data_IF_848495398953
#
_entry.id   IF_848495398953
#
_cell.length_a   1.000
_cell.length_b   1.000
_cell.length_c   1.000
_cell.angle_alpha   90.00
_cell.angle_beta   90.00
_cell.angle_gamma   90.00
#
_symmetry.space_group_name_H-M   'P 1'
#
loop_
_entity.id
_entity.type
_entity.pdbx_description
1 polymer ?
#
# COMPACT_ATOMS: atom_id res chain seq x y z
N UNK A 1 57.72 -19.09 30.00
CA UNK A 1 56.32 -20.09 30.34
C UNK A 1 55.33 -18.51 29.66
N UNK A 2 55.37 -17.96 28.27
CA UNK A 2 54.36 -17.64 28.19
C UNK A 2 53.56 -17.83 26.90
N UNK A 3 52.36 -17.81 27.55
CA UNK A 3 50.71 -18.14 26.84
C UNK A 3 50.19 -16.72 25.73
N UNK A 4 50.38 -17.22 24.48
CA UNK A 4 50.14 -16.08 22.97
C UNK A 4 48.57 -17.00 23.11
N UNK A 5 47.64 -15.66 23.21
CA UNK A 5 46.12 -15.76 23.25
C UNK A 5 46.21 -15.01 21.27
N UNK A 6 45.84 -16.20 20.80
CA UNK A 6 45.28 -16.04 19.00
C UNK A 6 43.84 -15.28 19.42
N UNK A 7 43.91 -14.42 18.85
CA UNK A 7 42.71 -13.67 19.11
C UNK A 7 42.26 -14.08 17.29
N UNK A 8 41.01 -14.74 17.24
CA UNK A 8 40.15 -15.06 16.02
C UNK A 8 39.41 -13.81 16.27
N UNK A 9 39.75 -12.98 14.48
CA UNK A 9 39.22 -11.83 14.07
C UNK A 9 37.85 -12.70 13.31
N UNK A 10 36.65 -12.42 14.03
CA UNK A 10 35.65 -12.59 13.14
C UNK A 10 35.43 -11.95 11.83
N UNK A 11 36.05 -12.35 10.44
CA UNK A 11 35.35 -11.83 9.46
C UNK A 11 34.10 -11.70 9.19
N UNK A 12 33.36 -10.54 9.57
CA UNK A 12 31.98 -9.90 9.08
C UNK A 12 32.24 -10.25 7.67
N UNK A 13 31.12 -11.27 6.78
CA UNK A 13 31.28 -11.22 5.43
C UNK A 13 29.89 -10.19 4.59
N UNK A 14 29.78 -9.55 4.49
CA UNK A 14 28.75 -8.03 4.24
C UNK A 14 27.55 -8.90 3.33
N UNK A 15 27.78 -9.90 2.65
CA UNK A 15 26.54 -10.71 2.41
C UNK A 15 25.49 -11.46 3.41
N UNK A 16 25.97 -11.31 4.75
CA UNK A 16 25.14 -12.09 5.60
C UNK A 16 24.01 -10.83 6.34
N UNK A 17 24.16 -9.79 6.49
CA UNK A 17 23.31 -8.68 7.00
C UNK A 17 21.64 -8.44 6.57
N UNK A 18 21.69 -8.70 4.99
CA UNK A 18 20.52 -8.21 4.46
C UNK A 18 19.28 -9.12 4.95
N UNK A 19 20.10 -10.63 4.98
CA UNK A 19 18.10 -11.04 5.27
C UNK A 19 17.98 -11.06 6.91
N UNK A 20 18.79 -11.30 7.75
CA UNK A 20 18.79 -10.60 9.25
C UNK A 20 17.73 -9.43 9.57
N UNK A 21 18.18 -8.30 8.43
CA UNK A 21 17.71 -6.86 8.72
C UNK A 21 16.33 -7.02 8.13
N UNK A 22 15.99 -7.96 7.28
CA UNK A 22 14.89 -8.41 6.26
C UNK A 22 13.46 -8.96 7.25
N UNK A 23 14.32 -10.19 7.70
CA UNK A 23 13.75 -11.03 8.77
C UNK A 23 12.91 -10.09 10.32
N UNK A 24 14.13 -8.85 10.88
CA UNK A 24 13.53 -7.91 11.79
C UNK A 24 12.58 -7.09 11.33
N UNK A 25 12.52 -6.32 9.58
CA UNK A 25 11.55 -5.35 9.54
C UNK A 25 10.17 -5.87 9.14
N UNK A 26 10.17 -7.28 9.09
CA UNK A 26 8.61 -8.34 9.07
C UNK A 26 8.15 -8.65 9.98
N UNK A 27 9.06 -9.00 11.41
CA UNK A 27 8.48 -8.92 12.40
C UNK A 27 7.26 -7.81 13.03
N UNK A 28 8.23 -6.27 12.50
CA UNK A 28 6.85 -5.58 13.16
C UNK A 28 5.68 -5.08 12.31
N UNK A 29 5.52 -5.84 11.52
CA UNK A 29 4.55 -5.71 10.32
C UNK A 29 3.41 -6.74 10.38
N UNK A 30 2.44 -5.82 10.46
CA UNK A 30 0.96 -6.77 10.15
C UNK A 30 0.68 -6.78 8.99
N UNK A 31 0.44 -7.81 7.92
CA UNK A 31 0.56 -7.47 6.52
C UNK A 31 -0.15 -8.22 6.08
N UNK A 32 -1.36 -7.27 5.35
CA UNK A 32 -2.11 -7.05 4.81
C UNK A 32 -2.57 -8.05 3.46
N UNK A 33 -1.44 -7.70 2.68
CA UNK A 33 -1.62 -8.52 1.57
C UNK A 33 0.52 -8.53 1.11
N UNK A 34 0.98 -9.70 0.78
CA UNK A 34 2.06 -10.36 0.37
C UNK A 34 2.27 -10.99 -1.01
N UNK A 35 1.01 -10.75 -2.22
CA UNK A 35 1.43 -10.79 -3.22
C UNK A 35 1.31 -12.90 -3.14
N UNK A 36 1.80 -13.69 -2.42
CA UNK A 36 1.82 -14.62 -2.71
C UNK A 36 0.69 -15.98 -2.92
N UNK A 37 -0.60 -15.58 -2.93
CA UNK A 37 -1.89 -15.93 -3.90
C UNK A 37 -1.43 -15.77 -4.94
N UNK A 38 -0.98 -14.67 -5.91
CA UNK A 38 -0.61 -14.98 -7.30
C UNK A 38 -2.21 -14.45 -7.84
N UNK A 39 -3.28 -14.17 -6.99
CA UNK A 39 -4.53 -13.40 -7.79
C UNK A 39 -5.06 -12.58 -7.41
N UNK A 40 -6.25 -11.86 -7.01
CA UNK A 40 -6.48 -10.92 -6.28
C UNK A 40 -7.12 -10.60 -4.91
N UNK A 41 -6.77 -12.07 -4.49
CA UNK A 41 -7.34 -12.82 -3.25
C UNK A 41 -6.04 -11.77 -2.49
N UNK A 42 -5.93 -11.16 -0.73
CA UNK A 42 -5.01 -10.80 0.12
C UNK A 42 -5.05 -11.72 0.84
N UNK A 43 -3.44 -11.52 1.52
CA UNK A 43 -3.29 -12.09 3.06
C UNK A 43 -4.10 -12.21 4.02
N UNK A 44 -4.81 -11.20 4.07
CA UNK A 44 -5.93 -10.64 5.09
C UNK A 44 -7.43 -11.08 5.16
N UNK A 45 -7.11 -12.67 3.85
CA UNK A 45 -8.96 -13.05 3.37
C UNK A 45 -9.80 -12.12 3.09
N UNK A 46 -9.49 -11.34 2.04
CA UNK A 46 -10.15 -10.28 1.38
C UNK A 46 -9.87 -10.33 0.12
N UNK A 47 -10.50 -9.81 -0.56
CA UNK A 47 -10.42 -9.72 -2.70
C UNK A 47 -10.12 -7.99 -2.67
N UNK A 48 -9.19 -7.52 -3.59
CA UNK A 48 -8.39 -6.68 -4.39
C UNK A 48 -9.95 -5.98 -5.41
N UNK A 49 -10.68 -5.29 -5.41
CA UNK A 49 -11.47 -5.14 -6.21
C UNK A 49 -10.87 -3.62 -6.74
N UNK A 50 -11.24 -3.62 -8.47
CA UNK A 50 -11.05 -2.13 -8.95
C UNK A 50 -12.61 -1.36 -8.68
N UNK A 51 -12.41 -0.12 -8.10
CA UNK A 51 -13.55 0.86 -7.82
C UNK A 51 -13.24 1.93 -9.63
N UNK A 52 -13.58 2.76 -10.39
CA UNK A 52 -13.38 3.71 -11.68
C UNK A 52 -14.80 4.77 -11.32
N UNK A 53 -14.51 6.10 -11.43
CA UNK A 53 -15.64 6.66 -11.51
C UNK A 53 -16.64 6.79 -12.19
N UNK A 54 -16.58 5.61 -12.84
CA UNK A 54 -17.87 4.98 -13.92
C UNK A 54 -18.91 4.95 -12.91
N UNK A 55 -18.86 4.70 -11.23
CA UNK A 55 -20.09 4.76 -9.99
C UNK A 55 -20.40 5.94 -10.23
N UNK A 56 -20.18 7.45 -10.45
CA UNK A 56 -20.76 8.62 -10.84
C UNK A 56 -20.71 8.90 -11.93
N UNK A 57 -21.02 8.49 -13.19
CA UNK A 57 -21.01 8.87 -14.40
C UNK A 57 -19.94 9.42 -15.34
N UNK A 58 -18.43 8.72 -14.41
CA UNK A 58 -17.27 9.49 -15.10
C UNK A 58 -17.15 8.60 -15.91
N UNK A 59 -15.78 9.03 -16.82
CA UNK A 59 -15.18 7.86 -17.74
C UNK A 59 -13.98 7.39 -17.91
N UNK A 60 -13.85 7.31 -16.76
CA UNK A 60 -12.00 6.90 -16.75
C UNK A 60 -12.15 5.60 -16.95
N UNK A 61 -11.03 4.62 -17.70
CA UNK A 61 -11.23 3.04 -17.77
C UNK A 61 -10.09 2.97 -16.94
N UNK A 62 -10.17 1.45 -16.48
CA UNK A 62 -9.17 0.80 -15.37
C UNK A 62 -9.33 -0.25 -15.73
N UNK A 63 -8.32 -1.37 -15.36
CA UNK A 63 -8.21 -2.47 -15.01
C UNK A 63 -6.81 -2.83 -13.94
N UNK A 64 -7.38 -4.03 -12.82
CA UNK A 64 -6.98 -4.42 -11.93
C UNK A 64 -7.07 -5.94 -12.23
N UNK A 65 -5.59 -6.08 -12.44
CA UNK A 65 -4.78 -7.88 -12.80
C UNK A 65 -3.83 -8.48 -11.80
N UNK A 66 -3.21 -9.80 -11.38
CA UNK A 66 -2.04 -9.95 -10.79
C UNK A 66 -1.26 -9.70 -11.95
N UNK A 67 0.13 -9.63 -11.89
CA UNK A 67 0.95 -9.12 -12.77
C UNK A 67 2.22 -9.45 -12.01
N UNK A 68 3.66 -9.19 -12.67
CA UNK A 68 4.96 -9.41 -12.47
C UNK A 68 5.52 -7.87 -13.21
N UNK A 69 6.76 -7.43 -12.44
CA UNK A 69 7.35 -6.09 -12.73
C UNK A 69 8.48 -6.57 -12.34
N UNK A 70 9.43 -6.59 -13.07
CA UNK A 70 10.87 -6.63 -13.00
C UNK A 70 11.29 -7.91 -11.99
N UNK A 71 10.56 -8.86 -11.94
CA UNK A 71 10.86 -10.52 -11.61
C UNK A 71 10.21 -10.39 -9.89
N UNK A 72 9.33 -9.55 -9.89
CA UNK A 72 8.89 -9.77 -8.69
C UNK A 72 7.00 -9.72 -8.87
N UNK A 73 6.21 -10.34 -8.60
CA UNK A 73 4.38 -10.69 -8.56
C UNK A 73 4.43 -9.03 -7.73
N UNK A 74 3.01 -9.11 -8.76
CA UNK A 74 2.53 -7.19 -8.18
C UNK A 74 1.11 -7.57 -8.49
N UNK A 75 0.35 -6.84 -7.79
CA UNK A 75 -1.25 -6.64 -8.47
C UNK A 75 -1.44 -5.13 -9.26
N UNK A 76 -1.58 -5.48 -10.53
CA UNK A 76 -1.47 -4.38 -11.62
C UNK A 76 -2.60 -3.58 -11.78
N UNK A 77 -2.75 -2.42 -11.56
CA UNK A 77 -3.40 -1.07 -11.37
C UNK A 77 -2.91 -0.47 -12.99
N UNK A 78 -3.81 -0.81 -14.22
CA UNK A 78 -3.54 -0.01 -15.46
C UNK A 78 -4.92 0.67 -15.31
N UNK A 79 -4.81 1.71 -16.27
CA UNK A 79 -5.83 2.68 -17.03
C UNK A 79 -5.58 4.27 -17.19
N UNK A 80 -6.57 4.82 -18.00
CA UNK A 80 -6.79 6.17 -18.55
C UNK A 80 -7.43 6.62 -17.64
N UNK A 81 -6.89 7.66 -16.74
CA UNK A 81 -7.89 8.50 -15.89
C UNK A 81 -8.19 9.83 -16.88
N UNK A 82 -9.36 9.83 -16.75
CA UNK A 82 -10.30 11.38 -17.25
C UNK A 82 -11.01 12.17 -16.20
N UNK A 83 -11.34 13.45 -16.63
CA UNK A 83 -11.77 14.26 -15.25
C UNK A 83 -13.25 14.36 -16.28
N UNK A 84 -13.82 14.33 -17.94
CA UNK A 84 -14.90 14.62 -18.06
C UNK A 84 -15.90 13.65 -17.01
N UNK A 85 -17.15 14.64 -17.15
CA UNK A 85 -18.53 13.98 -15.74
C UNK A 85 -18.28 14.37 -14.88
N UNK A 86 -17.49 15.20 -14.36
CA UNK A 86 -17.10 15.47 -12.87
C UNK A 86 -16.47 13.95 -12.11
N UNK A 87 -15.77 12.83 -12.91
CA UNK A 87 -15.05 11.90 -13.04
C UNK A 87 -13.46 12.22 -12.06
N UNK A 88 -12.78 11.12 -12.88
CA UNK A 88 -11.18 11.25 -12.41
C UNK A 88 -10.39 10.39 -11.83
N UNK A 89 -11.04 9.11 -11.49
CA UNK A 89 -10.09 8.49 -10.81
C UNK A 89 -10.30 6.68 -10.81
N UNK A 90 -9.36 5.77 -10.83
CA UNK A 90 -9.43 4.70 -10.73
C UNK A 90 -8.73 4.59 -9.46
N UNK A 91 -9.52 3.26 -8.92
CA UNK A 91 -9.05 2.48 -7.49
C UNK A 91 -8.51 1.02 -7.35
N UNK A 92 -7.81 0.78 -7.07
CA UNK A 92 -7.70 -0.49 -6.05
C UNK A 92 -7.47 -0.59 -5.03
N UNK A 93 -8.66 -1.40 -4.34
CA UNK A 93 -9.35 -1.11 -3.42
C UNK A 93 -9.54 -2.47 -2.08
N UNK A 94 -9.23 -2.70 -0.69
CA UNK A 94 -8.89 -3.84 -0.08
C UNK A 94 -9.82 -3.06 0.91
N UNK A 95 -10.70 -4.27 1.43
CA UNK A 95 -11.63 -3.68 2.57
C UNK A 95 -10.81 -4.44 3.76
N UNK A 96 -10.58 -3.68 4.75
CA UNK A 96 -10.08 -4.30 6.17
C UNK A 96 -10.84 -4.93 6.86
N UNK A 97 -11.06 -6.46 7.32
CA UNK A 97 -11.58 -7.44 7.88
C UNK A 97 -11.07 -6.71 9.50
N UNK A 98 -12.27 -6.95 10.16
CA UNK A 98 -12.31 -7.16 11.85
C UNK A 98 -10.96 -7.82 12.69
N UNK A 99 -10.64 -8.80 12.35
CA UNK A 99 -9.88 -9.45 12.62
C UNK A 99 -8.02 -9.04 13.10
N UNK A 100 -7.98 -7.84 11.59
CA UNK A 100 -6.80 -6.77 11.26
C UNK A 100 -7.06 -5.80 12.42
N UNK A 101 -8.22 -5.39 12.81
CA UNK A 101 -8.57 -4.72 13.90
C UNK A 101 -8.27 -4.93 15.15
N UNK A 102 -8.84 -5.83 14.76
CA UNK A 102 -8.83 -6.41 16.90
C UNK A 102 -6.82 -6.24 16.99
N UNK A 103 -6.11 -6.60 16.05
CA UNK A 103 -4.51 -6.30 16.03
C UNK A 103 -3.98 -5.14 15.68
N UNK A 104 -4.91 -3.97 15.46
CA UNK A 104 -4.25 -2.66 15.28
C UNK A 104 -3.51 -1.77 15.90
N UNK A 105 -3.63 -1.98 17.18
CA UNK A 105 -3.36 -1.13 18.64
C UNK A 105 -1.64 -1.16 18.58
N UNK A 106 -1.14 0.12 18.39
CA UNK A 106 0.40 0.25 18.72
C UNK A 106 1.09 0.02 16.82
N UNK A 107 -0.08 0.23 16.27
CA UNK A 107 0.87 0.26 14.63
C UNK A 107 0.03 1.59 14.12
N UNK A 108 1.03 2.53 13.56
CA UNK A 108 1.64 3.69 13.41
C UNK A 108 1.27 4.46 11.59
N UNK A 109 1.22 3.41 11.03
CA UNK A 109 1.52 3.80 9.19
C UNK A 109 0.63 2.40 8.68
N UNK A 110 1.13 2.60 7.25
CA UNK A 110 0.40 2.19 6.16
C UNK A 110 2.33 2.13 5.35
N UNK A 111 2.59 0.27 5.22
CA UNK A 111 3.77 0.34 4.52
C UNK A 111 3.28 -0.68 3.17
N UNK A 112 3.63 0.18 2.26
CA UNK A 112 3.41 -0.07 0.78
C UNK A 112 4.43 -0.32 0.16
N UNK A 113 4.30 -1.23 -0.80
CA UNK A 113 5.91 -1.60 -1.98
C UNK A 113 5.38 -1.17 -3.58
N UNK A 114 5.94 -0.47 -3.65
CA UNK A 114 4.91 -0.23 -5.13
C UNK A 114 6.59 0.03 -6.23
N UNK A 115 5.75 -0.08 -7.95
CA UNK A 115 6.76 0.20 -9.19
C UNK A 115 5.94 0.85 -9.79
N UNK A 116 6.05 2.06 -10.15
CA UNK A 116 5.05 2.87 -11.25
C UNK A 116 5.71 3.53 -12.05
N UNK A 117 5.32 4.70 -12.63
CA UNK A 117 6.06 5.08 -13.86
C UNK A 117 6.19 6.51 -13.95
N UNK A 118 6.62 7.00 -12.89
CA UNK A 118 6.92 8.48 -12.04
C UNK A 118 5.77 9.08 -11.94
N UNK A 119 4.59 8.60 -12.02
CA UNK A 119 3.43 9.46 -11.85
C UNK A 119 3.19 9.40 -10.15
N UNK A 120 2.54 10.51 -9.56
CA UNK A 120 1.68 10.80 -8.29
C UNK A 120 0.75 10.01 -8.48
N UNK A 121 0.39 9.31 -6.92
CA UNK A 121 -0.83 8.07 -6.91
C UNK A 121 -1.11 8.54 -5.36
N UNK A 122 -2.25 8.66 -4.62
CA UNK A 122 -2.79 8.52 -3.65
C UNK A 122 -3.06 7.07 -2.91
N UNK A 123 -3.18 7.26 -1.31
CA UNK A 123 -3.43 6.27 -0.30
C UNK A 123 -4.53 6.88 0.49
N UNK A 124 -5.74 5.83 0.30
CA UNK A 124 -7.46 6.48 0.36
C UNK A 124 -7.54 5.84 2.18
N UNK A 125 -7.55 6.09 3.40
CA UNK A 125 -7.70 5.17 4.13
C UNK A 125 -9.99 5.49 4.57
N UNK A 126 -9.90 4.83 4.55
CA UNK A 126 -11.82 4.85 4.88
C UNK A 126 -11.99 4.44 6.19
N UNK A 127 -12.79 4.68 6.81
CA UNK A 127 -13.44 4.55 8.44
C UNK A 127 -14.47 4.25 8.55
N UNK A 128 -15.48 3.58 9.39
CA UNK A 128 -16.67 3.30 9.25
C UNK A 128 -17.69 4.20 10.08
N UNK A 129 -17.04 5.36 9.91
CA UNK A 129 -17.46 6.76 10.14
C UNK A 129 -17.74 7.65 9.15
N UNK A 130 -17.01 7.22 7.96
CA UNK A 130 -17.36 7.75 6.30
C UNK A 130 -18.89 7.54 5.88
N UNK A 131 -19.91 7.96 6.05
CA UNK A 131 -20.71 7.46 5.18
C UNK A 131 -20.87 8.16 4.00
N UNK A 132 -20.27 9.05 3.88
CA UNK A 132 -20.38 9.47 2.06
C UNK A 132 -19.42 8.90 1.18
N UNK A 133 -19.92 8.43 0.52
CA UNK A 133 -18.53 7.55 -0.64
C UNK A 133 -17.26 8.34 -0.97
N UNK A 134 -17.59 9.19 -0.92
CA UNK A 134 -16.29 10.31 -1.47
C UNK A 134 -15.69 11.13 -0.14
N UNK A 135 -15.86 11.00 1.01
CA UNK A 135 -15.21 10.64 2.15
C UNK A 135 -14.12 9.84 2.09
N UNK A 136 -12.92 10.43 2.63
CA UNK A 136 -11.56 9.99 3.37
C UNK A 136 -10.26 10.68 3.59
N UNK A 137 -9.63 9.80 4.30
CA UNK A 137 -8.14 10.48 4.63
C UNK A 137 -7.47 10.05 3.33
N UNK A 138 -6.75 11.04 2.88
CA UNK A 138 -5.68 11.15 1.79
C UNK A 138 -4.48 11.53 2.23
N UNK A 139 -3.09 10.32 1.50
CA UNK A 139 -1.98 10.93 1.40
C UNK A 139 -1.21 10.44 0.24
N UNK A 140 -0.57 11.39 -0.57
CA UNK A 140 -0.20 11.40 -2.04
C UNK A 140 1.54 11.02 -1.40
N UNK A 141 1.48 10.26 -2.76
CA UNK A 141 2.78 9.66 -3.15
C UNK A 141 3.13 9.79 -4.73
N UNK A 142 4.78 9.68 -4.88
CA UNK A 142 5.12 8.82 -5.92
C UNK A 142 5.57 7.92 -6.41
N UNK A 143 5.15 7.46 -7.31
CA UNK A 143 5.54 5.88 -7.86
C UNK A 143 6.82 6.20 -8.69
N UNK A 144 7.83 5.36 -8.64
CA UNK A 144 9.44 5.69 -9.64
C UNK A 144 9.10 4.32 -10.33
N UNK A 145 9.98 4.44 -11.35
CA UNK A 145 10.31 3.44 -12.10
C UNK A 145 11.16 1.86 -11.85
N UNK A 146 11.17 1.84 -10.85
CA UNK A 146 11.60 1.07 -9.69
C UNK A 146 10.86 0.64 -8.04
N UNK A 147 11.20 -0.65 -7.85
CA UNK A 147 10.38 -1.11 -6.20
C UNK A 147 11.19 -0.36 -5.50
N UNK A 148 9.90 0.59 -4.60
CA UNK A 148 9.99 1.01 -3.49
C UNK A 148 9.37 1.02 -2.24
N UNK A 149 9.88 0.96 -1.18
CA UNK A 149 8.89 0.64 -0.21
C UNK A 149 8.50 1.98 0.43
N UNK A 150 7.15 2.39 0.90
CA UNK A 150 6.76 3.58 1.37
C UNK A 150 6.31 3.30 2.44
N UNK A 151 6.64 4.10 3.31
CA UNK A 151 6.01 4.31 4.77
C UNK A 151 5.61 5.60 5.16
N UNK A 152 3.71 5.18 5.26
CA UNK A 152 2.95 6.23 5.41
C UNK A 152 2.38 6.54 6.41
N UNK A 153 2.69 7.26 7.82
CA UNK A 153 2.49 7.39 8.80
C UNK A 153 1.20 7.61 8.70
N UNK A 154 0.12 7.43 9.50
CA UNK A 154 -0.97 8.13 9.81
C UNK A 154 -1.40 9.25 10.18
N UNK A 155 -0.36 9.98 11.12
CA UNK A 155 -0.15 11.07 11.30
C UNK A 155 -0.38 12.36 10.00
N UNK A 156 0.09 11.67 8.90
CA UNK A 156 0.21 12.26 7.38
C UNK A 156 -1.18 12.25 6.82
N UNK A 157 -2.14 11.55 7.10
CA UNK A 157 -3.09 11.24 6.21
C UNK A 157 -4.44 12.70 6.58
N UNK A 158 -4.64 13.30 5.47
CA UNK A 158 -5.37 14.54 5.45
C UNK A 158 -6.60 13.95 5.32
N UNK A 159 -7.84 14.92 6.39
CA UNK A 159 -9.10 14.56 6.42
C UNK A 159 -9.71 14.85 5.16
N UNK A 160 -10.51 14.07 4.02
CA UNK A 160 -11.23 15.17 2.87
C UNK A 160 -12.85 14.69 2.93
N UNK A 161 -13.46 15.92 2.80
CA UNK A 161 -14.82 15.91 2.57
C UNK A 161 -15.31 15.53 3.88
N UNK A 162 -14.55 15.27 5.48
CA UNK A 162 -14.99 15.24 6.76
C UNK A 162 -14.34 15.99 7.96
N UNK A 163 -15.10 16.13 8.90
CA UNK A 163 -14.57 16.89 9.65
C UNK A 163 -13.91 15.95 11.12
N UNK A 164 -13.88 14.69 11.20
CA UNK A 164 -13.77 13.38 11.92
C UNK A 164 -12.05 13.62 11.65
N UNK A 165 -11.62 13.46 12.78
CA UNK A 165 -10.25 12.68 13.26
C UNK A 165 -9.79 11.30 12.16
N UNK A 166 -9.01 10.59 12.39
CA UNK A 166 -8.79 9.30 11.19
C UNK A 166 -8.92 8.43 12.76
N UNK A 167 -10.09 7.73 12.82
CA UNK A 167 -9.32 6.65 14.19
C UNK A 167 -9.59 5.17 13.27
N UNK A 168 -7.68 5.02 13.58
CA UNK A 168 -7.55 3.67 12.71
C UNK A 168 -8.47 2.39 13.21
N UNK A 169 -8.74 2.20 14.78
CA UNK A 169 -9.40 1.12 15.25
C UNK A 169 -10.61 1.00 13.91
N UNK A 170 -11.10 1.69 13.16
CA UNK A 170 -12.42 1.81 13.02
C UNK A 170 -12.12 1.89 11.14
N UNK A 171 -10.88 1.44 11.07
CA UNK A 171 -10.76 1.34 9.64
C UNK A 171 -11.39 0.33 8.71
N UNK A 172 -12.26 0.63 7.48
CA UNK A 172 -12.91 0.37 7.01
C UNK A 172 -12.28 -0.62 5.36
N UNK A 173 -11.56 0.46 4.88
CA UNK A 173 -10.94 -0.31 3.33
C UNK A 173 -9.66 1.23 3.52
N UNK A 174 -8.71 0.49 2.60
CA UNK A 174 -7.62 0.96 2.11
C UNK A 174 -7.78 0.95 0.49
N UNK A 175 -7.40 2.45 -0.06
CA UNK A 175 -7.40 2.43 -1.58
C UNK A 175 -6.66 3.36 -2.27
N UNK A 176 -5.81 2.17 -3.22
CA UNK A 176 -4.64 2.99 -3.77
C UNK A 176 -5.04 3.28 -5.76
N UNK A 177 -5.28 4.70 -5.04
CA UNK A 177 -5.85 5.54 -6.34
C UNK A 177 -4.83 6.55 -6.74
N UNK A 178 -5.23 6.59 -8.45
CA UNK A 178 -4.70 7.41 -9.57
C UNK A 178 -5.98 8.53 -10.07
N UNK A 179 -6.06 9.55 -9.31
CA UNK A 179 -6.99 10.82 -8.96
C UNK A 179 -6.46 12.04 -9.11
N UNK A 180 -7.44 13.00 -9.99
CA UNK A 180 -7.20 14.52 -9.54
C UNK A 180 -6.66 15.07 -11.04
N UNK A 181 -6.06 13.99 -11.74
CA UNK A 181 -5.56 15.00 -13.03
C UNK A 181 -5.76 13.20 -14.37
N UNK A 182 -6.40 13.86 -15.61
CA UNK A 182 -6.45 13.37 -16.65
C UNK A 182 -4.37 12.40 -16.82
N UNK A 183 -4.02 11.30 -16.80
CA UNK A 183 -2.82 10.42 -16.96
C UNK A 183 -3.28 9.30 -16.88
N UNK A 184 -2.35 8.63 -17.66
CA UNK A 184 -2.67 6.95 -17.92
C UNK A 184 -1.31 6.40 -16.78
N UNK A 185 -2.23 6.25 -16.11
CA UNK A 185 -1.95 5.36 -14.66
C UNK A 185 -1.43 3.65 -14.65
N UNK A 186 -0.06 3.48 -14.27
CA UNK A 186 0.64 2.20 -14.55
C UNK A 186 1.37 1.74 -13.28
N UNK A 187 0.72 1.11 -12.44
CA UNK A 187 1.23 0.89 -10.54
C UNK A 187 1.37 -0.26 -10.51
N UNK A 188 2.09 -1.39 -10.20
CA UNK A 188 2.37 -2.43 -9.86
C UNK A 188 2.10 -2.31 -8.02
N UNK A 189 1.80 -2.90 -7.33
CA UNK A 189 1.50 -2.89 -6.15
C UNK A 189 1.99 -4.27 -5.80
N UNK A 190 2.93 -4.29 -4.78
CA UNK A 190 3.60 -5.10 -4.11
C UNK A 190 3.18 -5.99 -2.74
N UNK A 191 3.80 -5.57 -1.85
CA UNK A 191 3.87 -6.05 -0.44
C UNK A 191 2.53 -4.88 0.50
N UNK A 192 1.43 -5.09 1.01
CA UNK A 192 0.83 -3.90 1.24
C UNK A 192 0.33 -4.57 3.36
N UNK A 193 0.95 -3.63 3.96
CA UNK A 193 0.99 -3.76 5.73
C UNK A 193 0.68 -2.76 6.46
N UNK A 194 0.54 -3.03 7.90
CA UNK A 194 0.95 -1.93 8.88
C UNK A 194 2.04 -1.98 9.15
N UNK A 195 2.24 -0.50 9.83
CA UNK A 195 3.79 -0.78 10.71
C UNK A 195 3.78 0.24 12.16
N UNK A 196 4.78 -0.74 12.85
CA UNK A 196 5.28 0.05 13.70
C UNK A 196 6.07 0.80 14.39
#
# INVERSE_FOLDING_TARGET
MGLRFLGRGLLLVPGYLYPVMQLMADQDMLILDDRKSGDLQSASDRQWHLVTDGVMGGVSDGRLAPGEMAGRPCLHLQGEVRLENNGGFIQAALDVPDTVLAGITGYTGVSLEVYGNGEQYNLHLRTRDLWLPWQSYRMTFRATPQWQTLRLPFAGFEPYRTGRALDVGRLKRIGIVAIGRAFNADLCIGKVGLFR
#
